data_IF_845383815116
#
_entry.id   IF_845383815116
#
_cell.length_a   1.000
_cell.length_b   1.000
_cell.length_c   1.000
_cell.angle_alpha   90.00
_cell.angle_beta   90.00
_cell.angle_gamma   90.00
#
_symmetry.space_group_name_H-M   'P 1'
#
loop_
_entity.id
_entity.type
_entity.pdbx_description
1 polymer ?
#
# COMPACT_ATOMS: atom_id res chain seq x y z
N UNK A 1 3.52 -49.36 -10.80
CA UNK A 1 3.88 -47.50 -11.59
C UNK A 1 2.62 -47.32 -11.09
N UNK A 2 2.64 -46.36 -9.92
CA UNK A 2 1.56 -45.86 -10.18
C UNK A 2 0.99 -44.11 -10.40
N UNK A 3 1.13 -43.77 -11.57
CA UNK A 3 1.13 -42.66 -12.03
C UNK A 3 -0.06 -41.84 -11.19
N UNK A 4 0.83 -40.61 -10.32
CA UNK A 4 -0.44 -39.94 -9.57
C UNK A 4 -0.53 -38.53 -11.12
N UNK A 5 -1.49 -38.72 -11.52
CA UNK A 5 -1.95 -37.64 -12.55
C UNK A 5 -2.06 -36.14 -11.01
N UNK A 6 -0.95 -36.02 -11.07
CA UNK A 6 -1.15 -34.19 -10.58
C UNK A 6 -2.11 -33.15 -11.55
N UNK A 7 -3.15 -33.62 -10.66
CA UNK A 7 -4.65 -32.79 -11.65
C UNK A 7 -3.96 -31.16 -11.52
N UNK A 8 -4.20 -30.22 -12.81
CA UNK A 8 -3.52 -29.30 -12.60
C UNK A 8 -4.44 -27.93 -11.74
N UNK A 9 -3.51 -27.77 -10.72
CA UNK A 9 -3.83 -26.73 -9.33
C UNK A 9 -4.49 -25.74 -10.43
N UNK A 10 -5.81 -25.19 -9.76
CA UNK A 10 -6.58 -24.32 -11.19
C UNK A 10 -5.59 -22.45 -10.00
N UNK A 11 -4.85 -22.27 -10.62
CA UNK A 11 -3.99 -20.58 -10.44
C UNK A 11 -5.24 -19.88 -10.22
N UNK A 12 -5.30 -19.48 -9.19
CA UNK A 12 -6.00 -18.18 -8.63
C UNK A 12 -5.99 -16.89 -9.27
N UNK A 13 -6.70 -16.48 -10.11
CA UNK A 13 -6.72 -15.30 -10.21
C UNK A 13 -7.20 -13.96 -9.84
N UNK A 14 -6.68 -12.65 -9.20
CA UNK A 14 -7.10 -11.86 -8.33
C UNK A 14 -6.95 -10.42 -8.88
N UNK A 15 -7.72 -9.43 -9.00
CA UNK A 15 -6.98 -8.36 -9.38
C UNK A 15 -6.62 -7.35 -8.30
N UNK A 16 -5.89 -6.74 -8.48
CA UNK A 16 -5.11 -6.07 -7.48
C UNK A 16 -5.57 -4.62 -8.16
N UNK A 17 -6.08 -3.79 -7.23
CA UNK A 17 -6.36 -2.36 -7.38
C UNK A 17 -5.98 -1.64 -7.21
N UNK A 18 -4.76 -1.72 -8.11
CA UNK A 18 -3.21 0.07 -8.03
C UNK A 18 -3.22 -0.47 -9.71
N UNK A 19 -2.97 0.97 -10.16
CA UNK A 19 -2.09 1.43 -11.52
C UNK A 19 -0.31 1.83 -10.65
N UNK A 20 -0.05 1.54 -9.46
CA UNK A 20 1.17 2.00 -8.83
C UNK A 20 1.98 0.95 -9.07
N UNK A 21 2.89 1.23 -10.12
CA UNK A 21 3.79 -0.07 -10.42
C UNK A 21 5.09 -1.12 -9.54
N UNK A 22 5.21 -0.16 -8.47
CA UNK A 22 5.74 -0.62 -7.59
C UNK A 22 5.08 -1.58 -6.49
N UNK A 23 3.70 -0.96 -5.98
CA UNK A 23 2.55 -2.19 -5.25
C UNK A 23 2.66 -2.96 -6.34
N UNK A 24 2.59 -3.00 -7.56
CA UNK A 24 2.04 -4.24 -8.44
C UNK A 24 3.61 -5.24 -8.44
N UNK A 25 4.95 -4.86 -8.33
CA UNK A 25 5.93 -5.65 -8.42
C UNK A 25 5.85 -6.05 -6.93
N UNK A 26 5.71 -5.01 -5.69
CA UNK A 26 5.98 -5.97 -4.55
C UNK A 26 5.00 -7.01 -4.64
N UNK A 27 3.66 -6.76 -5.04
CA UNK A 27 2.57 -7.76 -4.66
C UNK A 27 3.44 -9.42 -5.24
N UNK A 28 3.58 -8.96 -6.73
CA UNK A 28 4.32 -10.42 -7.56
C UNK A 28 5.61 -10.86 -6.81
N UNK A 29 6.60 -9.92 -6.40
CA UNK A 29 7.49 -10.53 -5.44
C UNK A 29 7.01 -11.80 -4.71
N UNK A 30 5.88 -11.26 -3.63
CA UNK A 30 5.53 -12.00 -2.65
C UNK A 30 4.61 -13.03 -3.33
N UNK A 31 4.34 -12.96 -4.00
CA UNK A 31 3.61 -14.19 -4.83
C UNK A 31 4.56 -15.13 -5.21
N UNK A 32 5.59 -14.38 -5.73
CA UNK A 32 6.62 -15.76 -6.18
C UNK A 32 7.79 -16.25 -5.33
N UNK A 33 7.89 -15.48 -4.13
CA UNK A 33 8.84 -15.67 -3.32
C UNK A 33 7.95 -16.93 -2.40
N UNK A 34 6.53 -17.09 -2.49
CA UNK A 34 5.89 -17.57 -1.62
C UNK A 34 5.26 -18.91 -2.08
N UNK A 35 5.69 -18.79 -3.01
CA UNK A 35 5.31 -20.19 -3.73
C UNK A 35 3.90 -20.45 -4.28
N UNK A 36 2.37 -19.25 -4.15
CA UNK A 36 1.72 -19.48 -4.19
C UNK A 36 1.07 -19.21 -5.84
N UNK A 37 0.23 -20.54 -6.25
CA UNK A 37 -0.48 -20.47 -7.37
C UNK A 37 -1.40 -19.50 -7.66
N UNK A 38 -1.13 -18.24 -7.50
CA UNK A 38 -2.08 -16.59 -7.44
C UNK A 38 -1.22 -16.25 -9.03
N UNK A 39 -2.23 -15.36 -9.81
CA UNK A 39 -1.80 -14.50 -11.05
C UNK A 39 -2.20 -13.56 -10.05
N UNK A 40 -1.99 -12.42 -10.52
CA UNK A 40 -2.20 -10.88 -9.80
C UNK A 40 -2.64 -10.31 -11.50
N UNK A 41 -3.70 -9.89 -11.77
CA UNK A 41 -4.43 -9.40 -13.25
C UNK A 41 -4.21 -7.85 -12.18
N UNK A 42 -3.52 -7.10 -13.00
CA UNK A 42 -4.04 -5.27 -12.49
C UNK A 42 -5.23 -4.68 -13.49
N UNK A 43 -5.09 -3.13 -12.74
CA UNK A 43 -6.40 -2.44 -13.79
C UNK A 43 -6.58 -2.80 -15.02
N UNK A 44 -5.21 -2.54 -16.06
CA UNK A 44 -5.51 -3.14 -17.49
C UNK A 44 -6.09 -4.05 -17.90
N UNK A 45 -5.88 -5.65 -17.16
CA UNK A 45 -5.84 -6.72 -18.00
C UNK A 45 -7.38 -6.51 -17.74
N UNK A 46 -7.70 -6.16 -16.78
CA UNK A 46 -9.56 -5.87 -16.81
C UNK A 46 -10.26 -4.48 -17.52
N UNK A 47 -9.47 -4.32 -18.06
CA UNK A 47 -10.28 -2.84 -18.72
C UNK A 47 -10.78 -1.95 -17.88
N UNK A 48 -9.92 -1.58 -16.42
CA UNK A 48 -10.70 -0.06 -16.31
C UNK A 48 -10.70 1.21 -16.81
N UNK A 49 -11.65 1.46 -17.17
CA UNK A 49 -11.72 2.84 -17.70
C UNK A 49 -12.72 4.08 -16.86
N UNK A 50 -12.59 3.94 -15.44
CA UNK A 50 -13.57 4.41 -14.67
C UNK A 50 -12.56 6.11 -14.10
N UNK A 51 -11.10 5.65 -14.50
CA UNK A 51 -10.26 6.60 -13.81
C UNK A 51 -9.90 6.73 -12.35
N UNK A 52 -9.58 7.77 -11.61
CA UNK A 52 -8.83 7.63 -10.01
C UNK A 52 -10.46 7.61 -9.36
N UNK A 53 -10.02 6.32 -8.46
CA UNK A 53 -11.39 6.40 -6.97
C UNK A 53 -11.45 7.38 -6.09
N UNK A 54 -12.07 7.81 -6.04
CA UNK A 54 -12.26 8.95 -4.73
C UNK A 54 -11.99 8.35 -3.55
N UNK A 55 -10.83 8.49 -2.81
CA UNK A 55 -10.70 7.94 -1.52
C UNK A 55 -11.40 9.12 -0.31
N UNK A 56 -12.85 8.78 -0.12
CA UNK A 56 -13.48 10.13 0.93
C UNK A 56 -13.63 9.39 2.11
N UNK A 57 -12.86 8.45 2.43
CA UNK A 57 -13.21 8.07 3.99
C UNK A 57 -12.00 8.55 4.96
N UNK A 58 -12.33 7.95 5.89
CA UNK A 58 -12.11 9.08 7.04
C UNK A 58 -10.83 7.73 7.83
N UNK A 59 -10.41 6.79 6.99
CA UNK A 59 -9.46 5.91 7.66
C UNK A 59 -8.91 4.99 6.37
N UNK A 60 -7.81 4.22 6.91
CA UNK A 60 -6.77 3.51 5.84
C UNK A 60 -8.09 2.43 5.39
N UNK A 61 -8.98 2.18 6.94
CA UNK A 61 -9.52 0.78 6.08
C UNK A 61 -11.16 1.00 5.39
N UNK A 62 -11.32 2.50 5.72
CA UNK A 62 -12.31 2.76 4.91
C UNK A 62 -12.28 2.71 3.43
N UNK A 63 -10.93 3.61 2.92
CA UNK A 63 -10.39 3.99 1.68
C UNK A 63 -9.75 2.59 0.89
N UNK A 64 -9.05 2.10 1.94
CA UNK A 64 -8.76 0.34 1.52
C UNK A 64 -10.56 -0.08 0.65
N UNK A 65 -11.64 0.13 1.50
CA UNK A 65 -12.82 -0.86 1.46
C UNK A 65 -13.52 0.00 -0.07
N UNK A 66 -13.21 1.11 0.39
CA UNK A 66 -14.05 1.98 -1.06
C UNK A 66 -12.99 1.63 -2.83
N UNK A 67 -11.95 1.46 -2.16
CA UNK A 67 -11.69 1.23 -3.80
C UNK A 67 -12.06 -0.42 -4.32
N UNK A 68 -11.86 -1.08 -3.17
CA UNK A 68 -12.31 -2.58 -3.38
C UNK A 68 -13.90 -2.49 -3.84
N UNK A 69 -14.79 -1.90 -3.30
CA UNK A 69 -16.37 -1.35 -3.80
C UNK A 69 -16.12 -1.35 -5.14
N UNK A 70 -15.55 0.08 -5.45
CA UNK A 70 -15.67 0.73 -6.79
C UNK A 70 -14.96 -0.53 -7.58
N UNK A 71 -13.84 -1.73 -7.81
CA UNK A 71 -13.76 -2.51 -8.69
C UNK A 71 -14.80 -3.85 -8.72
N UNK A 72 -15.22 -3.86 -7.36
CA UNK A 72 -16.67 -5.32 -7.48
C UNK A 72 -17.86 -4.88 -8.43
N UNK A 73 -17.99 -3.41 -8.47
CA UNK A 73 -19.07 -3.00 -8.85
C UNK A 73 -19.14 -3.37 -10.35
N UNK A 74 -17.53 -2.45 -10.62
CA UNK A 74 -16.86 -2.38 -11.74
C UNK A 74 -17.33 -4.06 -12.86
N UNK A 75 -16.55 -5.25 -11.87
CA UNK A 75 -16.77 -6.23 -12.47
C UNK A 75 -17.49 -7.04 -12.43
N UNK A 76 -18.68 -6.85 -11.83
CA UNK A 76 -20.09 -7.29 -11.81
C UNK A 76 -21.04 -6.81 -12.88
N UNK A 77 -20.65 -5.34 -13.14
CA UNK A 77 -21.12 -4.89 -14.62
C UNK A 77 -20.89 -5.50 -15.87
N UNK A 78 -19.57 -6.13 -16.03
CA UNK A 78 -18.96 -6.49 -16.62
C UNK A 78 -19.00 -7.61 -17.05
N UNK A 79 -19.41 -8.80 -15.94
CA UNK A 79 -20.11 -10.14 -16.12
C UNK A 79 -18.59 -10.64 -15.54
N UNK A 80 -17.56 -10.07 -14.79
CA UNK A 80 -16.20 -10.81 -14.40
C UNK A 80 -16.43 -10.77 -12.89
N UNK A 81 -15.79 -12.25 -12.57
CA UNK A 81 -15.36 -12.76 -11.41
C UNK A 81 -14.66 -12.76 -10.84
N UNK A 82 -13.53 -11.90 -10.22
CA UNK A 82 -12.52 -12.31 -9.71
C UNK A 82 -12.51 -11.67 -8.30
N UNK A 83 -11.41 -12.23 -6.94
CA UNK A 83 -11.33 -11.53 -5.83
C UNK A 83 -10.29 -10.61 -6.17
N UNK A 84 -10.96 -9.33 -5.51
CA UNK A 84 -10.17 -8.08 -5.57
C UNK A 84 -9.30 -7.90 -4.32
N UNK A 85 -8.33 -7.28 -4.47
CA UNK A 85 -7.00 -6.99 -3.84
C UNK A 85 -6.99 -5.49 -3.68
N UNK A 86 -6.96 -4.42 -3.06
CA UNK A 86 -6.94 -3.18 -2.59
C UNK A 86 -5.76 -3.37 -1.61
N UNK A 87 -5.02 -1.84 -1.51
CA UNK A 87 -4.43 -0.99 -0.35
C UNK A 87 -4.41 -0.10 -0.35
N UNK A 88 -4.47 0.40 1.58
CA UNK A 88 -4.18 2.09 1.42
C UNK A 88 -2.95 1.97 2.20
N UNK A 89 -2.53 2.92 2.60
CA UNK A 89 -1.38 2.96 3.42
C UNK A 89 -0.96 5.13 3.76
N UNK A 90 -0.70 4.90 5.37
CA UNK A 90 0.17 5.77 5.65
C UNK A 90 1.11 6.36 6.29
N UNK A 91 1.64 7.37 7.01
CA UNK A 91 2.56 7.67 7.43
C UNK A 91 2.08 8.73 8.70
N UNK A 92 2.01 8.04 9.85
CA UNK A 92 1.64 8.82 11.21
C UNK A 92 2.89 9.28 12.08
N UNK A 93 2.93 10.02 12.70
CA UNK A 93 3.45 11.20 13.55
C UNK A 93 3.10 11.16 14.70
N UNK A 94 3.73 10.63 16.60
CA UNK A 94 2.79 11.11 16.94
C UNK A 94 2.77 12.78 17.60
N UNK A 95 3.78 13.42 17.65
CA UNK A 95 3.49 14.57 17.69
C UNK A 95 2.89 15.60 16.84
N UNK A 96 2.63 15.02 15.77
CA UNK A 96 1.53 15.42 14.82
C UNK A 96 0.12 15.39 15.21
N UNK A 97 0.21 14.70 16.03
CA UNK A 97 -1.54 14.28 16.41
C UNK A 97 -1.93 12.91 14.95
N UNK A 98 -1.08 12.14 14.49
CA UNK A 98 -1.05 11.06 13.32
C UNK A 98 -1.12 12.27 12.44
N UNK A 99 -0.82 13.05 12.00
CA UNK A 99 -0.99 13.93 10.69
C UNK A 99 0.99 13.20 10.19
N UNK A 100 0.74 13.13 8.72
CA UNK A 100 0.32 13.26 7.37
C UNK A 100 -1.27 12.30 7.34
N UNK A 101 -1.24 10.78 8.23
CA UNK A 101 -2.31 10.07 8.28
C UNK A 101 -2.72 9.55 6.74
N UNK A 102 -3.81 9.33 6.52
CA UNK A 102 -4.25 9.11 5.15
C UNK A 102 -4.14 10.48 4.15
N UNK A 103 -4.11 11.76 4.43
CA UNK A 103 -3.30 12.34 3.73
C UNK A 103 -2.11 12.18 3.19
N UNK A 104 -1.14 11.06 3.25
CA UNK A 104 0.26 10.54 3.00
C UNK A 104 0.52 11.47 1.86
N UNK A 105 -0.51 10.64 0.60
CA UNK A 105 -0.11 11.00 -0.29
C UNK A 105 0.18 12.66 -1.36
N UNK A 106 -0.67 13.23 -0.27
CA UNK A 106 -1.42 14.90 -0.88
C UNK A 106 -1.06 15.26 0.38
N UNK A 107 -0.05 15.27 1.51
CA UNK A 107 -0.09 16.26 2.23
C UNK A 107 0.76 17.70 2.09
N UNK A 108 1.11 17.97 0.92
CA UNK A 108 1.60 19.39 1.02
C UNK A 108 0.69 20.10 0.26
N UNK A 109 -0.60 19.27 -0.39
CA UNK A 109 -1.66 20.02 -1.26
C UNK A 109 -2.95 19.81 -0.29
N UNK A 110 -2.68 19.99 1.10
CA UNK A 110 -4.08 20.44 2.27
C UNK A 110 -3.47 22.21 2.61
N UNK A 111 -2.51 21.92 2.54
CA UNK A 111 -2.36 23.52 3.17
C UNK A 111 -2.11 24.67 1.76
N UNK A 112 -2.19 24.27 0.75
CA UNK A 112 -1.52 25.43 -0.08
C UNK A 112 -3.05 25.97 -1.39
N UNK A 113 -4.04 25.01 -0.89
CA UNK A 113 -5.07 25.37 -1.73
C UNK A 113 -4.91 25.73 -3.31
N UNK A 114 -3.57 24.77 -3.54
CA UNK A 114 -2.53 25.45 -4.93
C UNK A 114 -2.98 23.97 -5.79
N UNK A 115 -2.69 24.97 -7.25
CA UNK A 115 -3.28 23.71 -8.53
C UNK A 115 -1.41 23.12 -8.26
N UNK A 116 -2.04 21.79 -8.65
CA UNK A 116 -1.03 20.67 -8.13
C UNK A 116 0.45 21.00 -9.14
N UNK A 117 1.00 22.17 -8.70
CA UNK A 117 2.24 22.53 -9.83
C UNK A 117 3.36 22.68 -8.46
N UNK A 118 3.21 22.33 -7.59
CA UNK A 118 4.01 21.97 -6.47
C UNK A 118 4.97 20.59 -6.42
N UNK A 119 6.03 20.50 -6.70
CA UNK A 119 6.88 19.60 -7.14
C UNK A 119 6.41 18.39 -5.24
N UNK A 120 6.32 17.29 -6.09
CA UNK A 120 5.28 16.26 -4.56
C UNK A 120 6.61 16.30 -3.43
N UNK A 121 7.41 16.60 -3.73
CA UNK A 121 8.34 16.42 -2.72
C UNK A 121 8.43 17.33 -1.29
N UNK A 122 7.35 18.45 -1.79
CA UNK A 122 7.01 19.49 -0.43
C UNK A 122 6.48 18.82 0.50
N UNK A 123 5.92 17.60 0.11
CA UNK A 123 5.30 17.16 1.57
C UNK A 123 6.43 16.69 2.42
N UNK A 124 7.04 16.69 2.05
CA UNK A 124 9.25 16.29 3.09
C UNK A 124 9.50 17.36 3.84
N UNK A 125 9.59 18.54 2.99
CA UNK A 125 9.82 19.83 3.45
C UNK A 125 8.77 20.42 4.56
N UNK A 126 7.59 20.48 4.44
CA UNK A 126 6.68 20.29 5.16
C UNK A 126 6.23 19.51 6.77
N UNK A 127 6.49 18.11 6.25
CA UNK A 127 7.06 17.54 7.45
C UNK A 127 7.97 18.51 8.35
N UNK A 128 9.31 18.00 7.68
CA UNK A 128 10.43 18.52 8.57
C UNK A 128 9.83 19.68 9.23
N UNK A 129 9.90 21.14 8.00
CA UNK A 129 9.12 22.02 9.20
C UNK A 129 8.48 22.01 10.63
N UNK A 130 7.14 21.64 10.12
CA UNK A 130 6.54 21.15 11.36
C UNK A 130 7.03 20.04 12.66
N UNK A 131 8.12 19.43 12.48
CA UNK A 131 9.09 18.63 13.33
C UNK A 131 9.75 19.72 13.64
N UNK A 132 10.21 20.65 13.78
CA UNK A 132 11.00 21.70 13.70
C UNK A 132 11.60 21.81 15.07
N UNK A 133 10.16 21.92 16.18
CA UNK A 133 10.79 22.44 17.56
C UNK A 133 10.13 21.19 18.40
N UNK A 134 9.59 19.88 17.72
CA UNK A 134 9.47 18.87 17.96
C UNK A 134 10.45 17.75 18.84
N UNK A 135 10.71 17.47 20.06
CA UNK A 135 11.53 16.51 21.13
C UNK A 135 11.16 14.89 20.12
N UNK A 136 9.99 14.57 20.24
CA UNK A 136 9.07 13.31 20.10
C UNK A 136 9.35 13.20 17.94
N UNK A 137 9.87 12.24 17.64
CA UNK A 137 9.74 12.36 16.29
C UNK A 137 9.46 11.04 15.99
N UNK A 138 9.08 10.14 16.71
CA UNK A 138 8.56 9.04 16.69
C UNK A 138 7.00 9.17 15.85
N UNK A 139 7.07 7.44 14.78
CA UNK A 139 6.42 7.68 13.77
C UNK A 139 6.36 6.02 13.68
N UNK A 140 5.32 5.81 12.67
CA UNK A 140 4.87 4.92 12.12
C UNK A 140 4.32 4.76 10.37
N UNK A 141 4.44 3.66 9.80
CA UNK A 141 3.49 3.32 8.63
C UNK A 141 2.70 2.40 8.93
N UNK A 142 1.36 2.59 8.31
CA UNK A 142 0.58 1.49 8.38
C UNK A 142 0.24 1.17 7.45
N UNK A 143 0.03 -0.27 6.65
CA UNK A 143 -0.81 -0.46 6.16
C UNK A 143 -1.85 -1.46 6.03
N UNK A 144 -3.41 -1.17 5.56
CA UNK A 144 -4.50 -1.79 5.23
C UNK A 144 -4.76 -2.40 3.94
N UNK A 145 -4.67 -4.00 3.92
CA UNK A 145 -4.67 -4.45 2.72
C UNK A 145 -6.36 -4.95 2.68
N UNK A 146 -7.47 -5.04 2.04
CA UNK A 146 -8.58 -4.92 1.97
C UNK A 146 -8.85 -6.44 0.61
N UNK A 147 -9.18 -7.56 1.07
CA UNK A 147 -9.84 -9.02 -0.14
C UNK A 147 -11.33 -8.72 0.01
N UNK A 148 -11.62 -8.59 -1.30
CA UNK A 148 -13.17 -8.30 -1.73
C UNK A 148 -13.54 -10.14 -2.13
N UNK A 149 -14.55 -10.52 -2.10
CA UNK A 149 -14.82 -11.86 -2.37
C UNK A 149 -15.74 -11.86 -3.57
N UNK A 150 -16.35 -12.50 -4.61
CA UNK A 150 -16.99 -12.38 -5.80
C UNK A 150 -18.69 -12.18 -5.13
N UNK A 151 -18.90 -12.94 -3.92
CA UNK A 151 -20.22 -12.30 -3.11
C UNK A 151 -20.50 -11.03 -2.85
N UNK A 152 -19.50 -10.22 -2.69
CA UNK A 152 -19.39 -8.73 -2.27
C UNK A 152 -18.76 -9.16 -0.60
N UNK A 153 -18.36 -10.23 0.23
CA UNK A 153 -18.15 -10.18 1.29
C UNK A 153 -16.72 -9.83 0.71
N UNK A 154 -16.06 -9.50 2.54
CA UNK A 154 -14.80 -8.70 1.99
C UNK A 154 -13.64 -8.77 4.04
N UNK A 155 -12.66 -9.29 3.63
CA UNK A 155 -11.68 -9.05 4.83
C UNK A 155 -10.68 -8.19 4.92
N UNK A 156 -10.03 -7.63 5.98
CA UNK A 156 -9.04 -6.79 5.61
C UNK A 156 -7.98 -7.27 6.67
N UNK A 157 -6.73 -6.98 6.39
CA UNK A 157 -5.29 -7.59 7.48
C UNK A 157 -4.97 -6.09 7.25
N UNK A 158 -3.95 -5.69 8.29
CA UNK A 158 -2.80 -4.82 8.24
C UNK A 158 -1.86 -4.95 9.08
N UNK A 159 -0.25 -4.55 8.61
CA UNK A 159 0.51 -4.07 9.40
C UNK A 159 0.93 -2.56 10.03
N UNK A 160 2.18 -2.57 10.57
CA UNK A 160 2.57 -1.59 10.90
C UNK A 160 4.29 -1.96 11.26
N UNK A 161 5.00 -0.77 10.10
CA UNK A 161 6.45 -0.44 10.93
C UNK A 161 6.73 0.24 11.40
N UNK A 162 7.26 0.67 12.56
CA UNK A 162 7.68 1.73 13.62
C UNK A 162 9.06 2.44 13.52
N UNK A 163 9.23 3.63 13.70
CA UNK A 163 9.80 4.41 13.17
C UNK A 163 10.40 5.79 13.98
N UNK A 164 11.24 6.44 13.68
CA UNK A 164 11.60 8.07 13.50
C UNK A 164 11.60 8.82 12.51
N UNK A 165 11.43 9.97 12.39
CA UNK A 165 11.83 11.00 11.22
C UNK A 165 12.83 11.59 11.34
N UNK A 166 13.84 11.69 10.54
CA UNK A 166 15.03 12.24 10.79
C UNK A 166 14.80 13.70 10.76
N UNK A 167 15.68 14.37 11.44
CA UNK A 167 15.73 16.13 10.95
C UNK A 167 16.07 16.26 9.57
N UNK A 168 17.10 15.62 8.83
CA UNK A 168 16.88 15.89 7.42
C UNK A 168 16.29 14.76 6.16
N UNK A 169 16.83 14.91 5.14
CA UNK A 169 16.21 13.61 4.07
C UNK A 169 17.61 13.62 3.36
N UNK A 170 17.25 12.09 2.93
CA UNK A 170 18.50 11.15 2.53
C UNK A 170 18.37 11.45 0.96
N UNK A 171 19.32 11.28 0.50
CA UNK A 171 19.35 11.23 -0.98
C UNK A 171 19.19 9.78 -1.32
N UNK A 172 18.99 9.17 -2.70
CA UNK A 172 18.10 10.10 -3.55
C UNK A 172 16.71 10.09 -3.38
N UNK A 173 16.19 11.43 -3.56
CA UNK A 173 15.06 11.79 -3.08
C UNK A 173 13.64 10.99 -4.16
N UNK A 174 13.35 9.92 -4.24
CA UNK A 174 12.57 9.14 -5.24
C UNK A 174 11.22 8.78 -4.23
N UNK A 175 10.19 8.18 -5.22
CA UNK A 175 8.98 8.23 -4.41
C UNK A 175 8.81 6.84 -3.93
N UNK A 176 8.20 5.99 -2.79
CA UNK A 176 7.26 7.22 -1.80
C UNK A 176 8.22 8.46 -1.27
N UNK A 177 8.32 9.54 -1.30
CA UNK A 177 9.36 10.57 -0.95
C UNK A 177 9.48 10.60 0.92
N UNK A 178 8.85 10.81 1.47
CA UNK A 178 9.09 10.50 2.94
C UNK A 178 9.41 9.47 3.44
N UNK A 179 9.82 8.14 2.69
CA UNK A 179 11.11 7.39 2.94
C UNK A 179 12.06 7.61 2.86
N UNK A 180 12.60 8.90 2.48
CA UNK A 180 13.92 9.58 2.76
C UNK A 180 14.18 9.99 4.15
N UNK A 181 12.91 10.23 4.93
CA UNK A 181 12.89 11.03 6.35
C UNK A 181 12.65 9.50 7.41
N UNK A 182 12.07 8.91 7.05
CA UNK A 182 11.09 7.26 7.73
C UNK A 182 12.78 6.60 8.06
N UNK A 183 13.01 6.60 9.63
CA UNK A 183 14.19 5.60 9.68
C UNK A 183 13.35 4.22 10.46
N UNK A 184 13.66 3.34 10.04
CA UNK A 184 13.20 2.54 10.70
C UNK A 184 13.83 1.66 11.91
N UNK A 185 13.00 1.39 12.80
CA UNK A 185 13.60 0.83 13.99
C UNK A 185 14.15 -0.57 14.57
N UNK A 186 15.31 -0.38 14.79
CA UNK A 186 16.39 -1.10 14.80
C UNK A 186 17.30 -1.53 13.43
N UNK A 187 17.07 -0.57 12.51
CA UNK A 187 18.42 -0.51 11.54
C UNK A 187 18.83 0.74 11.31
N UNK A 188 18.86 1.73 11.89
CA UNK A 188 19.24 3.12 11.62
C UNK A 188 19.41 3.68 9.83
N UNK A 189 18.38 3.13 9.27
CA UNK A 189 18.18 3.41 7.72
C UNK A 189 17.28 3.96 7.76
N UNK A 190 17.23 5.51 6.82
CA UNK A 190 16.25 5.54 5.94
C UNK A 190 15.37 4.59 5.09
N UNK A 191 13.64 4.41 4.68
CA UNK A 191 13.22 3.90 4.40
C UNK A 191 13.93 3.51 2.52
N UNK A 192 14.53 4.45 1.94
CA UNK A 192 14.54 4.26 0.86
C UNK A 192 16.48 3.93 0.75
N UNK A 193 17.25 3.26 1.94
CA UNK A 193 17.83 2.65 2.22
C UNK A 193 18.08 1.59 2.08
N UNK A 194 17.26 0.87 2.51
CA UNK A 194 16.72 -0.36 2.43
C UNK A 194 17.08 -0.96 1.22
N UNK A 195 17.44 -2.39 1.87
CA UNK A 195 17.78 -3.21 0.53
C UNK A 195 16.29 -4.12 -0.10
N UNK A 196 15.49 -4.71 -1.26
CA UNK A 196 14.74 -5.17 -1.39
C UNK A 196 14.79 -6.68 -0.58
N UNK A 197 15.62 -7.01 0.41
CA UNK A 197 15.10 -7.79 1.46
C UNK A 197 14.72 -7.16 2.63
N UNK A 198 15.22 -6.20 3.08
CA UNK A 198 15.09 -5.72 4.26
C UNK A 198 13.53 -5.19 4.38
N UNK A 199 13.23 -4.34 3.18
CA UNK A 199 11.62 -4.16 2.74
C UNK A 199 10.56 -5.35 3.06
N UNK A 200 10.87 -6.50 2.18
CA UNK A 200 10.09 -7.50 2.78
C UNK A 200 9.46 -7.73 4.24
N UNK A 201 10.23 -7.21 5.15
CA UNK A 201 9.59 -6.81 6.62
C UNK A 201 9.00 -6.04 7.11
N UNK A 202 8.96 -5.03 5.97
CA UNK A 202 8.24 -3.98 5.88
C UNK A 202 6.08 -3.71 6.34
N UNK A 203 5.70 -2.91 7.00
CA UNK A 203 4.35 -3.27 7.40
C UNK A 203 3.56 -3.22 5.72
N UNK A 204 4.01 -3.07 4.29
CA UNK A 204 3.04 -3.24 3.04
C UNK A 204 3.52 -4.79 3.31
N UNK A 205 4.57 -5.54 2.90
CA UNK A 205 4.55 -6.91 3.07
C UNK A 205 4.19 -7.62 3.82
N UNK A 206 4.53 -7.11 4.99
CA UNK A 206 3.47 -7.95 6.09
C UNK A 206 2.13 -8.03 6.42
N UNK A 207 1.36 -6.76 5.72
CA UNK A 207 0.02 -6.58 5.26
C UNK A 207 -0.34 -7.56 3.76
N UNK A 208 0.50 -7.22 2.85
CA UNK A 208 -0.09 -8.51 2.02
C UNK A 208 0.41 -9.95 2.12
N UNK A 209 1.26 -10.48 2.87
CA UNK A 209 1.56 -11.48 2.93
C UNK A 209 0.74 -12.28 4.18
N UNK A 210 -0.11 -11.52 5.05
CA UNK A 210 -1.32 -11.72 5.91
C UNK A 210 -2.04 -11.84 4.93
N UNK A 211 -2.96 -11.31 3.76
CA UNK A 211 -4.28 -11.32 3.23
C UNK A 211 -3.65 -12.39 2.41
N UNK A 212 -3.33 -12.84 1.56
CA UNK A 212 -2.33 -13.61 0.51
C UNK A 212 -2.53 -14.75 1.32
N UNK A 213 -1.87 -15.23 2.75
CA UNK A 213 -1.86 -16.42 3.56
C UNK A 213 -3.23 -17.06 3.55
N UNK A 214 -4.34 -15.64 4.12
CA UNK A 214 -5.75 -15.70 4.26
C UNK A 214 -6.93 -16.21 3.45
N UNK A 215 -6.12 -16.10 2.15
CA UNK A 215 -7.04 -16.42 0.27
C UNK A 215 -6.32 -17.62 -0.14
N UNK A 216 -5.70 -17.90 0.51
CA UNK A 216 -4.71 -19.36 0.26
C UNK A 216 -5.03 -20.34 0.86
N UNK A 217 -6.18 -20.87 2.15
CA UNK A 217 -6.47 -21.41 3.10
C UNK A 217 -8.19 -22.30 1.99
#
# INVERSE_FOLDING_TARGET
>A
MKNKNKGSEKIMKIVFGTTNKRKIADLENIIKTSQLDIEALTLNDINWNLGEIDETGKTLEENSLIKATAIYNFLKENNLEYPIITDDAGLFVNSLNGEPGIYTARYADIELKLDSTLPKYECVNKLLRNLNDKKDRSAYYKCVVTCMYKDGSYHQESAISYGTIANEKTEPLIKPYFYSVFILNNTNKTFNQLTETELTDTYRYKALKKILKYISK
#
